data_IF_274345394582
#
_entry.id   IF_274345394582
#
_cell.length_a   1.000
_cell.length_b   1.000
_cell.length_c   1.000
_cell.angle_alpha   90.00
_cell.angle_beta   90.00
_cell.angle_gamma   90.00
#
_symmetry.space_group_name_H-M   'P 1'
#
loop_
_entity.id
_entity.type
_entity.pdbx_description
1 polymer ?
#
# COMPACT_ATOMS: atom_id res chain seq x y z
N UNK A 1 25.97 7.70 8.08
CA UNK A 1 25.20 8.78 7.00
C UNK A 1 25.68 9.54 7.85
N UNK A 2 25.33 10.60 7.10
CA UNK A 2 25.66 12.17 7.37
C UNK A 2 24.18 12.52 8.22
N UNK A 3 24.43 13.15 9.44
CA UNK A 3 23.70 13.72 10.29
C UNK A 3 22.80 14.88 9.57
N UNK A 4 22.83 15.15 8.57
CA UNK A 4 22.46 16.53 7.82
C UNK A 4 20.98 16.32 7.73
N UNK A 5 20.35 17.56 8.53
CA UNK A 5 18.99 17.67 8.66
C UNK A 5 18.70 19.06 7.43
N UNK A 6 17.72 18.79 6.22
CA UNK A 6 18.01 19.88 5.65
C UNK A 6 17.16 20.90 5.98
N UNK A 7 17.31 21.86 5.59
CA UNK A 7 16.50 23.26 6.20
C UNK A 7 15.03 23.23 6.08
N UNK A 8 14.65 22.34 4.72
CA UNK A 8 13.21 22.36 4.91
C UNK A 8 13.12 21.21 3.19
N UNK A 9 11.69 20.57 3.44
CA UNK A 9 11.38 19.79 2.26
C UNK A 9 11.77 20.29 0.65
N UNK A 10 11.66 21.43 0.46
CA UNK A 10 11.73 21.70 -0.86
C UNK A 10 13.42 21.54 -1.33
N UNK A 11 14.35 22.43 0.12
CA UNK A 11 15.78 22.37 -0.24
C UNK A 11 16.27 20.45 -0.30
N UNK A 12 15.59 19.74 0.41
CA UNK A 12 15.75 18.33 0.26
C UNK A 12 15.38 17.87 -1.14
N UNK A 13 14.07 18.23 -1.77
CA UNK A 13 13.61 18.15 -3.17
C UNK A 13 14.59 18.56 -4.29
N UNK A 14 15.62 19.73 -3.96
CA UNK A 14 16.27 20.34 -4.92
C UNK A 14 17.55 19.57 -4.73
N UNK A 15 17.84 18.92 -3.78
CA UNK A 15 19.24 17.71 -3.50
C UNK A 15 19.37 17.03 -4.25
N UNK A 16 17.85 15.64 -3.82
CA UNK A 16 17.77 14.91 -4.84
C UNK A 16 17.27 14.76 -5.88
N UNK A 17 17.72 16.34 -6.97
CA UNK A 17 17.90 16.54 -8.44
C UNK A 17 15.92 15.79 -8.81
N UNK A 18 14.98 15.91 -7.80
CA UNK A 18 13.37 15.63 -8.45
C UNK A 18 12.86 15.79 -9.59
N UNK A 19 12.82 15.75 -10.49
CA UNK A 19 12.14 15.99 -11.80
C UNK A 19 10.68 16.10 -11.77
N UNK A 20 10.58 17.39 -12.30
CA UNK A 20 8.96 17.23 -13.11
C UNK A 20 8.62 16.09 -13.36
N UNK A 21 7.47 15.40 -13.70
CA UNK A 21 7.03 14.59 -14.43
C UNK A 21 5.38 15.13 -15.25
N UNK A 22 5.13 14.14 -16.01
CA UNK A 22 3.63 14.87 -17.33
C UNK A 22 4.78 15.98 -17.92
N UNK A 23 6.06 15.92 -18.24
CA UNK A 23 6.47 16.75 -19.42
C UNK A 23 7.15 16.47 -21.04
N UNK A 24 6.73 15.19 -20.99
CA UNK A 24 7.09 14.98 -22.30
C UNK A 24 8.69 14.46 -22.65
N UNK A 25 9.41 14.33 -21.32
CA UNK A 25 10.73 14.34 -21.89
C UNK A 25 10.98 12.93 -22.08
N UNK A 26 11.72 12.34 -23.25
CA UNK A 26 11.95 10.89 -23.12
C UNK A 26 13.50 10.96 -22.44
N UNK A 27 13.55 9.44 -21.96
CA UNK A 27 14.46 9.19 -21.33
C UNK A 27 15.39 8.00 -21.91
N UNK A 28 16.13 8.20 -21.98
CA UNK A 28 17.18 6.86 -22.98
C UNK A 28 18.55 6.01 -21.89
N UNK A 29 18.49 5.02 -21.53
CA UNK A 29 19.04 4.06 -20.27
C UNK A 29 19.61 2.72 -21.02
N UNK A 30 20.83 3.03 -21.75
CA UNK A 30 21.45 1.87 -22.02
C UNK A 30 20.34 0.95 -23.41
N UNK A 31 19.69 1.90 -23.83
CA UNK A 31 18.89 1.92 -25.21
C UNK A 31 17.91 1.58 -25.11
N UNK A 32 17.28 1.57 -23.77
CA UNK A 32 15.72 1.80 -23.58
C UNK A 32 15.34 2.88 -23.12
N UNK A 33 14.21 3.32 -23.87
CA UNK A 33 13.52 4.76 -24.02
C UNK A 33 12.46 4.36 -23.45
N UNK A 34 12.20 5.39 -22.58
CA UNK A 34 10.88 5.90 -22.06
C UNK A 34 10.20 7.16 -21.74
N UNK A 35 9.44 7.93 -21.38
CA UNK A 35 9.30 9.07 -21.60
C UNK A 35 8.56 9.26 -19.80
N UNK A 36 8.74 10.56 -19.08
CA UNK A 36 8.16 10.90 -18.03
C UNK A 36 6.55 11.10 -17.97
N UNK A 37 5.64 10.66 -19.02
CA UNK A 37 4.48 10.75 -18.74
C UNK A 37 4.10 9.65 -17.61
N UNK A 38 2.85 9.73 -16.80
CA UNK A 38 2.18 8.94 -15.93
C UNK A 38 0.98 8.07 -16.30
N UNK A 39 1.34 6.95 -16.77
CA UNK A 39 0.23 5.87 -16.67
C UNK A 39 0.05 4.83 -16.04
N UNK A 40 -0.70 3.70 -16.47
CA UNK A 40 -0.81 2.51 -16.09
C UNK A 40 0.55 1.81 -16.83
N UNK A 41 1.04 1.14 -16.19
CA UNK A 41 1.97 0.25 -17.15
C UNK A 41 2.02 -1.25 -16.52
N UNK A 42 1.67 -2.04 -17.65
CA UNK A 42 1.58 -3.67 -17.02
C UNK A 42 2.97 -4.01 -17.08
N UNK A 43 2.72 -5.15 -16.06
CA UNK A 43 4.12 -6.01 -16.03
C UNK A 43 3.67 -6.67 -15.19
N UNK A 44 4.04 -8.30 -16.05
CA UNK A 44 3.69 -9.34 -15.83
C UNK A 44 4.01 -9.42 -14.17
N UNK A 45 3.53 -10.51 -13.35
CA UNK A 45 4.01 -10.63 -12.16
C UNK A 45 5.12 -11.81 -12.37
N UNK A 46 6.11 -12.08 -11.25
CA UNK A 46 7.28 -12.55 -11.07
C UNK A 46 7.12 -14.32 -11.64
N UNK A 47 5.76 -14.48 -10.88
CA UNK A 47 5.28 -15.97 -10.98
C UNK A 47 4.37 -15.92 -12.09
N UNK A 48 4.76 -15.07 -13.16
CA UNK A 48 4.13 -14.40 -14.62
C UNK A 48 2.87 -14.97 -15.00
N UNK A 49 1.98 -15.46 -13.70
CA UNK A 49 0.34 -15.98 -13.78
C UNK A 49 -0.44 -14.51 -13.67
N UNK A 50 0.01 -13.34 -13.48
CA UNK A 50 -0.79 -12.11 -13.36
C UNK A 50 -0.45 -10.80 -14.00
N UNK A 51 -1.22 -9.98 -14.25
CA UNK A 51 -0.75 -8.51 -14.76
C UNK A 51 -0.50 -7.63 -13.91
N UNK A 52 0.44 -7.31 -13.10
CA UNK A 52 0.33 -5.87 -12.13
C UNK A 52 0.40 -4.55 -13.26
N UNK A 53 -0.84 -3.43 -12.65
CA UNK A 53 -1.16 -2.38 -13.25
C UNK A 53 -0.18 -0.84 -12.59
N UNK A 54 0.83 -0.99 -12.86
CA UNK A 54 1.50 -0.07 -12.05
C UNK A 54 1.43 1.60 -12.22
N UNK A 55 0.81 2.21 -11.84
CA UNK A 55 0.83 3.50 -11.82
C UNK A 55 2.07 4.58 -12.00
N UNK A 56 2.00 5.47 -12.28
CA UNK A 56 3.45 6.35 -12.01
C UNK A 56 4.00 6.59 -13.64
N UNK A 57 5.50 6.95 -13.61
CA UNK A 57 6.30 6.96 -14.69
C UNK A 57 6.81 5.61 -14.99
N UNK A 58 7.25 5.07 -16.38
CA UNK A 58 7.45 3.87 -16.38
C UNK A 58 9.03 3.62 -16.30
N UNK A 59 9.63 2.58 -15.37
CA UNK A 59 10.43 2.01 -15.01
C UNK A 59 10.51 3.57 -13.46
N UNK A 60 9.88 3.46 -12.96
CA UNK A 60 10.11 4.51 -11.51
C UNK A 60 11.58 3.60 -10.66
N UNK A 61 13.00 3.96 -10.64
CA UNK A 61 13.93 2.93 -10.34
C UNK A 61 14.12 4.15 -8.68
N UNK A 62 12.94 4.51 -8.35
CA UNK A 62 13.03 4.78 -6.61
C UNK A 62 11.89 4.74 -5.85
N UNK A 63 11.59 4.40 -4.98
CA UNK A 63 10.73 4.41 -4.03
C UNK A 63 10.99 5.00 -2.73
N UNK A 64 10.03 5.78 -2.34
CA UNK A 64 9.82 6.36 -0.90
C UNK A 64 9.09 6.10 -0.36
N UNK A 65 9.13 6.45 0.76
CA UNK A 65 8.40 6.32 2.04
C UNK A 65 8.81 7.87 2.94
N UNK A 66 7.68 8.62 2.89
CA UNK A 66 7.45 9.96 4.32
C UNK A 66 6.61 9.67 5.27
N UNK A 67 7.68 10.17 6.33
CA UNK A 67 6.66 10.46 7.70
C UNK A 67 6.96 11.44 8.86
N UNK A 68 6.20 12.15 9.22
CA UNK A 68 6.21 13.68 10.16
C UNK A 68 7.27 13.21 10.67
N UNK A 69 8.24 12.43 11.37
CA UNK A 69 8.99 12.38 11.91
C UNK A 69 9.76 10.96 11.67
N UNK A 70 11.40 10.82 12.15
CA UNK A 70 12.18 9.42 12.27
C UNK A 70 11.79 8.63 13.68
N UNK A 71 11.42 8.26 13.38
CA UNK A 71 10.84 7.41 14.53
C UNK A 71 11.97 6.54 15.18
N UNK A 72 13.27 6.15 15.00
CA UNK A 72 14.00 5.35 14.90
C UNK A 72 13.71 4.10 14.43
N UNK A 73 12.54 3.10 14.60
CA UNK A 73 12.11 2.12 14.12
C UNK A 73 11.37 2.45 12.95
N UNK A 74 11.79 1.39 11.91
CA UNK A 74 10.43 1.19 11.22
C UNK A 74 9.79 0.28 10.68
N UNK A 75 9.16 -0.13 11.85
CA UNK A 75 8.02 -1.71 11.79
C UNK A 75 6.11 -2.14 10.67
N UNK A 76 6.37 -2.72 10.77
CA UNK A 76 4.80 -3.01 10.23
C UNK A 76 3.55 -2.20 10.53
N UNK A 77 2.31 -2.31 10.01
CA UNK A 77 1.13 -1.91 11.02
C UNK A 77 0.62 -2.69 12.26
N UNK A 78 1.01 -3.97 11.82
CA UNK A 78 0.67 -4.54 12.97
C UNK A 78 1.78 -5.08 14.10
N UNK A 79 3.00 -5.21 13.59
CA UNK A 79 4.52 -5.07 14.36
C UNK A 79 4.92 -3.58 15.33
N UNK A 80 3.81 -2.48 14.93
CA UNK A 80 3.85 -1.67 15.81
C UNK A 80 2.74 -1.56 17.04
N UNK A 81 1.74 -2.90 16.81
CA UNK A 81 0.81 -3.28 17.85
C UNK A 81 1.36 -4.20 19.12
N UNK A 82 2.07 -3.15 20.00
CA UNK A 82 2.49 -4.57 21.56
C UNK A 82 1.59 -5.40 22.32
N UNK A 83 0.71 -4.92 22.39
CA UNK A 83 -0.10 -5.82 23.03
C UNK A 83 -0.99 -6.71 22.69
N UNK A 84 -0.75 -8.25 22.63
CA UNK A 84 -1.15 -9.46 22.23
C UNK A 84 -3.13 -9.38 21.61
N UNK A 85 -3.45 -8.51 22.89
CA UNK A 85 -5.18 -9.02 22.84
C UNK A 85 -5.67 -7.97 21.53
N UNK A 86 -4.96 -6.70 21.54
CA UNK A 86 -5.40 -5.66 20.29
C UNK A 86 -4.85 -6.11 19.05
N UNK A 87 -3.58 -6.91 18.97
CA UNK A 87 -2.97 -7.33 17.64
C UNK A 87 -4.35 -8.41 17.15
N UNK A 88 -4.31 -8.98 18.31
CA UNK A 88 -5.26 -9.97 17.66
C UNK A 88 -6.84 -9.27 17.51
N UNK A 89 -7.18 -8.09 17.82
CA UNK A 89 -8.19 -7.55 17.41
C UNK A 89 -7.85 -6.92 15.83
N UNK A 90 -6.92 -6.08 15.75
CA UNK A 90 -6.26 -5.50 14.51
C UNK A 90 -6.50 -7.01 13.36
N UNK A 91 -6.27 -8.02 13.66
CA UNK A 91 -6.13 -9.07 12.37
C UNK A 91 -7.30 -9.84 12.69
N UNK A 92 -8.26 -9.62 13.33
CA UNK A 92 -10.08 -10.23 13.13
C UNK A 92 -10.78 -8.87 12.30
N UNK A 93 -10.34 -7.61 12.51
CA UNK A 93 -10.91 -6.40 11.64
C UNK A 93 -9.84 -6.95 9.93
N UNK A 94 -8.39 -7.08 9.49
CA UNK A 94 -8.36 -7.34 8.38
C UNK A 94 -8.49 -8.38 7.78
N UNK A 95 -8.64 -9.59 8.48
CA UNK A 95 -9.68 -10.67 8.14
C UNK A 95 -10.60 -10.32 7.67
N UNK A 96 -11.61 -10.08 8.51
CA UNK A 96 -12.87 -10.09 7.69
C UNK A 96 -12.91 -8.93 6.84
N UNK A 97 -12.23 -7.80 6.89
CA UNK A 97 -12.38 -6.49 5.28
C UNK A 97 -11.76 -7.97 4.35
N UNK A 98 -10.87 -8.37 4.69
CA UNK A 98 -10.26 -9.01 3.05
C UNK A 98 -11.74 -10.47 2.41
N UNK A 99 -11.86 -10.47 3.66
CA UNK A 99 -13.07 -11.97 3.20
C UNK A 99 -14.42 -11.26 2.72
N UNK A 100 -14.81 -9.75 3.67
CA UNK A 100 -15.74 -8.84 2.85
C UNK A 100 -15.30 -8.70 1.19
N UNK A 101 -13.85 -8.87 0.91
CA UNK A 101 -13.59 -7.40 0.11
C UNK A 101 -13.64 -8.62 -1.49
N UNK A 102 -13.31 -10.34 -1.14
CA UNK A 102 -13.27 -11.56 -1.33
C UNK A 102 -14.80 -11.65 -2.30
N UNK A 103 -15.75 -11.12 -1.58
CA UNK A 103 -16.91 -11.36 -1.93
C UNK A 103 -17.14 -9.80 -2.80
N UNK A 104 -16.68 -8.94 -2.81
CA UNK A 104 -17.13 -7.76 -3.29
C UNK A 104 -17.50 -7.98 -4.93
N UNK A 105 -18.41 -7.18 -5.30
CA UNK A 105 -18.78 -7.73 -7.18
C UNK A 105 -17.95 -7.11 -7.54
N UNK A 106 -17.28 -6.13 -7.59
CA UNK A 106 -16.08 -5.63 -8.33
C UNK A 106 -14.86 -6.06 -8.22
N UNK A 107 -14.81 -7.05 -7.35
CA UNK A 107 -13.39 -8.10 -7.40
C UNK A 107 -14.13 -9.15 -7.94
N UNK A 108 -15.20 -9.87 -7.98
CA UNK A 108 -15.26 -11.12 -8.09
C UNK A 108 -15.19 -10.84 -9.86
N UNK A 109 -15.56 -9.75 -10.68
CA UNK A 109 -15.79 -9.44 -11.91
C UNK A 109 -14.09 -9.03 -12.13
N UNK A 110 -13.32 -8.29 -11.70
CA UNK A 110 -12.26 -8.55 -11.92
C UNK A 110 -11.13 -9.41 -11.81
N UNK A 111 -11.46 -10.63 -11.03
CA UNK A 111 -10.85 -11.83 -11.47
C UNK A 111 -11.13 -12.57 -12.75
N UNK A 112 -12.32 -12.45 -13.14
CA UNK A 112 -12.66 -12.83 -14.69
C UNK A 112 -12.76 -12.21 -15.78
N UNK A 113 -11.80 -10.59 -15.51
CA UNK A 113 -11.04 -10.09 -16.45
C UNK A 113 -9.68 -10.49 -16.75
N UNK A 114 -9.65 -10.88 -17.62
CA UNK A 114 -8.07 -11.11 -18.42
C UNK A 114 -7.68 -10.05 -19.82
N UNK A 115 -6.56 -9.96 -19.12
CA UNK A 115 -5.71 -8.65 -20.47
C UNK A 115 -4.79 -9.52 -21.26
N UNK A 116 -5.27 -9.47 -22.80
CA UNK A 116 -4.48 -9.66 -23.98
C UNK A 116 -3.79 -8.95 -23.81
N UNK A 117 -2.13 -8.76 -23.44
CA UNK A 117 -0.22 -7.82 -23.63
C UNK A 117 -0.16 -8.22 -24.89
N UNK A 118 0.15 -9.57 -25.13
CA UNK A 118 0.48 -9.75 -26.74
C UNK A 118 -0.46 -10.85 -27.39
N UNK A 119 -0.80 -10.71 -28.74
CA UNK A 119 -1.34 -11.99 -29.11
C UNK A 119 -0.85 -12.92 -29.44
N UNK A 120 0.63 -13.19 -29.46
CA UNK A 120 1.22 -14.85 -29.11
C UNK A 120 0.84 -15.33 -27.91
N UNK A 121 1.24 -14.92 -26.69
CA UNK A 121 0.91 -15.09 -25.39
C UNK A 121 -0.64 -15.20 -24.75
N UNK A 122 -0.82 -16.26 -23.92
CA UNK A 122 -2.54 -16.56 -23.14
C UNK A 122 -2.59 -14.88 -22.32
N UNK A 123 -3.63 -14.77 -22.64
CA UNK A 123 -4.49 -13.37 -21.80
C UNK A 123 -4.56 -13.72 -20.32
N UNK A 124 -3.84 -12.59 -19.47
CA UNK A 124 -3.81 -13.12 -18.21
C UNK A 124 -4.52 -12.17 -16.89
N UNK A 125 -5.12 -12.84 -16.58
CA UNK A 125 -6.05 -11.80 -15.00
C UNK A 125 -5.31 -10.70 -14.73
N UNK A 126 -6.01 -9.69 -14.30
CA UNK A 126 -5.07 -8.67 -13.54
C UNK A 126 -5.01 -9.01 -11.62
N UNK A 127 -3.71 -8.75 -11.68
CA UNK A 127 -3.24 -9.40 -9.93
C UNK A 127 -4.02 -8.37 -9.20
N UNK A 128 -4.88 -8.80 -8.29
CA UNK A 128 -5.51 -8.56 -7.19
C UNK A 128 -4.84 -8.53 -5.84
N UNK A 129 -4.81 -8.04 -4.96
CA UNK A 129 -3.83 -7.58 -3.79
C UNK A 129 -4.92 -6.83 -2.65
N UNK A 130 -5.93 -8.21 -1.99
CA UNK A 130 -6.82 -7.77 -0.56
C UNK A 130 -6.05 -7.29 0.31
N UNK A 131 -4.50 -7.73 0.63
CA UNK A 131 -3.91 -6.96 1.60
C UNK A 131 -3.20 -5.90 1.40
N UNK A 132 -2.87 -5.35 0.02
CA UNK A 132 -2.46 -3.88 0.07
C UNK A 132 -3.82 -3.25 -0.07
N UNK A 133 -4.72 -3.86 -0.44
CA UNK A 133 -6.00 -2.75 -0.69
C UNK A 133 -6.40 -2.54 0.79
N UNK A 134 -6.20 -3.57 2.05
CA UNK A 134 -6.78 -3.35 3.24
C UNK A 134 -5.92 -2.49 3.96
N UNK A 135 -4.17 -2.19 4.09
CA UNK A 135 -3.64 -1.06 4.33
C UNK A 135 -4.27 0.19 3.89
N UNK A 136 -3.89 0.24 2.58
CA UNK A 136 -4.53 1.81 2.12
C UNK A 136 -6.29 2.24 2.27
N UNK A 137 -7.04 1.26 2.61
CA UNK A 137 -8.27 1.32 4.00
C UNK A 137 -8.21 1.44 5.01
N UNK A 138 -6.77 1.49 5.63
CA UNK A 138 -6.52 1.79 7.01
C UNK A 138 -6.25 0.45 7.93
N UNK A 139 -6.37 -0.65 7.46
CA UNK A 139 -6.08 -1.62 8.12
C UNK A 139 -4.93 -2.04 8.28
N UNK A 140 -4.43 -2.36 9.87
CA UNK A 140 -3.31 -2.65 10.23
C UNK A 140 -2.67 -4.13 9.07
N UNK A 141 -1.66 -4.22 8.49
CA UNK A 141 -1.11 -5.33 7.74
C UNK A 141 0.16 -5.61 8.44
N UNK A 142 1.08 -6.58 7.22
CA UNK A 142 2.37 -6.52 7.74
C UNK A 142 3.29 -5.86 6.14
N UNK A 143 2.52 -5.17 5.82
CA UNK A 143 3.33 -4.22 4.88
C UNK A 143 3.11 -2.96 5.13
N UNK A 144 4.21 -2.57 4.54
CA UNK A 144 5.24 -1.32 4.81
C UNK A 144 5.18 0.23 3.65
N UNK A 145 3.91 0.27 3.69
CA UNK A 145 2.99 1.64 2.73
C UNK A 145 5.11 1.99 2.14
N UNK A 146 4.77 1.90 1.04
CA UNK A 146 6.02 3.00 -0.12
C UNK A 146 5.34 3.35 -1.24
N UNK A 147 6.64 4.86 -1.98
CA UNK A 147 5.40 5.14 -3.27
C UNK A 147 6.19 5.33 -4.21
N UNK A 148 6.59 4.96 -5.53
CA UNK A 148 7.44 5.77 -6.40
C UNK A 148 7.14 7.31 -7.15
N UNK A 149 6.12 8.08 -6.02
CA UNK A 149 5.88 9.14 -6.08
C UNK A 149 6.65 10.00 -4.77
N UNK A 150 7.49 10.94 -5.66
CA UNK A 150 8.06 12.05 -4.48
C UNK A 150 6.84 12.89 -3.85
N UNK A 151 5.85 13.48 -4.41
CA UNK A 151 4.88 14.35 -3.68
C UNK A 151 4.33 13.53 -3.18
N UNK A 152 3.67 11.97 -3.21
CA UNK A 152 3.31 11.08 -2.44
C UNK A 152 3.75 11.02 -1.09
N UNK A 153 5.25 11.03 -1.51
CA UNK A 153 6.07 10.85 0.07
C UNK A 153 5.65 12.07 0.96
N UNK A 154 6.07 12.86 0.29
CA UNK A 154 6.18 14.18 0.45
C UNK A 154 4.91 14.87 1.69
N UNK A 155 3.67 14.41 1.09
CA UNK A 155 2.02 14.49 1.35
C UNK A 155 2.70 14.16 3.17
N UNK A 156 2.71 12.58 3.34
CA UNK A 156 2.82 11.89 4.08
C UNK A 156 4.45 12.18 4.98
N UNK A 157 4.84 12.97 4.57
CA UNK A 157 5.91 13.52 5.25
C UNK A 157 5.56 15.14 6.09
N UNK A 158 4.54 15.37 5.67
CA UNK A 158 4.64 16.65 6.24
C UNK A 158 3.07 16.83 6.48
N UNK A 159 2.38 16.03 6.58
CA UNK A 159 0.89 15.87 7.37
C UNK A 159 0.50 15.16 8.41
N UNK A 160 -0.17 15.17 9.46
CA UNK A 160 -0.26 14.73 10.60
C UNK A 160 -1.79 14.44 10.61
N UNK A 161 -2.24 12.78 10.55
CA UNK A 161 -3.58 12.60 11.18
C UNK A 161 -4.20 12.68 11.96
N UNK A 162 -5.22 13.20 12.24
CA UNK A 162 -6.25 13.33 13.08
C UNK A 162 -7.10 12.38 12.97
N UNK A 163 -7.60 11.48 14.19
CA UNK A 163 -7.90 10.69 14.25
C UNK A 163 -9.56 10.78 14.96
N UNK A 164 -9.33 11.87 15.42
CA UNK A 164 -10.72 12.18 16.05
C UNK A 164 -11.39 12.81 14.72
N UNK A 165 -10.98 14.12 13.49
CA UNK A 165 -11.61 14.56 12.71
C UNK A 165 -11.53 13.63 11.45
N UNK A 166 -10.94 12.31 11.63
CA UNK A 166 -10.48 11.61 10.50
C UNK A 166 -9.79 12.41 8.65
N UNK A 167 -8.90 13.60 9.75
CA UNK A 167 -8.62 14.55 8.31
C UNK A 167 -6.92 14.88 8.75
N UNK A 168 -6.47 14.88 7.64
CA UNK A 168 -5.03 15.19 7.84
C UNK A 168 -4.62 16.89 7.99
N UNK A 169 -3.89 17.40 8.91
CA UNK A 169 -3.42 18.52 9.21
C UNK A 169 -2.12 18.62 8.50
N UNK A 170 -1.61 20.27 8.06
CA UNK A 170 -0.38 20.58 7.70
C UNK A 170 0.69 20.57 9.14
N UNK A 171 1.68 20.14 9.34
CA UNK A 171 2.40 20.23 9.91
C UNK A 171 3.24 21.60 10.36
N UNK A 172 3.45 21.68 11.61
CA UNK A 172 4.10 22.83 11.87
C UNK A 172 5.68 22.94 12.30
N UNK A 173 6.45 24.11 12.66
CA UNK A 173 7.69 24.17 13.07
C UNK A 173 7.38 23.28 14.27
N UNK A 174 8.75 21.98 14.55
CA UNK A 174 8.79 21.17 15.50
C UNK A 174 9.93 20.78 15.75
N UNK A 175 10.85 20.38 16.96
CA UNK A 175 12.29 20.31 17.11
C UNK A 175 12.42 18.55 16.46
N UNK A 176 10.74 17.91 16.32
CA UNK A 176 11.70 16.48 15.29
C UNK A 176 11.67 16.66 13.79
N UNK A 177 12.72 16.57 13.18
CA UNK A 177 12.55 16.86 11.37
C UNK A 177 11.70 15.44 10.84
N UNK A 178 11.42 15.99 9.89
CA UNK A 178 10.26 14.62 9.33
C UNK A 178 11.49 14.18 8.17
N UNK A 179 11.17 12.68 7.50
CA UNK A 179 11.92 12.19 7.36
C UNK A 179 11.33 11.47 6.11
N UNK A 180 12.38 11.22 4.72
CA UNK A 180 11.54 10.70 3.59
C UNK A 180 12.79 9.44 3.53
N UNK A 181 12.53 8.31 3.49
CA UNK A 181 13.10 7.16 2.81
C UNK A 181 13.39 7.31 1.26
N UNK A 182 14.65 6.64 1.29
CA UNK A 182 14.76 6.53 -0.30
C UNK A 182 15.50 5.53 -0.53
N UNK A 183 14.90 4.21 -1.37
CA UNK A 183 15.51 3.20 -2.32
C UNK A 183 15.37 2.90 -3.25
N UNK A 184 16.36 1.94 -4.23
CA UNK A 184 16.20 1.38 -5.44
C UNK A 184 15.32 0.44 -5.03
N UNK A 185 14.08 -0.08 -5.64
CA UNK A 185 13.36 -1.79 -5.84
C UNK A 185 14.29 -2.71 -6.39
N UNK A 186 15.63 -2.15 -7.54
CA UNK A 186 16.22 -3.28 -7.92
C UNK A 186 17.05 -4.51 -7.14
N UNK A 187 17.42 -3.64 -5.95
CA UNK A 187 17.78 -4.15 -4.75
C UNK A 187 17.13 -5.73 -4.29
N UNK A 188 16.17 -5.17 -4.18
CA UNK A 188 15.03 -6.14 -3.56
C UNK A 188 13.92 -6.85 -4.95
N UNK A 189 14.14 -6.68 -5.91
CA UNK A 189 13.80 -7.60 -6.97
C UNK A 189 14.85 -8.79 -7.37
N UNK A 190 15.28 -9.54 -6.63
CA UNK A 190 16.30 -10.93 -6.31
C UNK A 190 16.03 -11.01 -5.09
N UNK A 191 15.39 -12.68 -5.15
CA UNK A 191 15.39 -13.34 -3.16
C UNK A 191 16.64 -12.98 -2.58
N UNK A 192 16.93 -12.70 -1.27
CA UNK A 192 17.74 -13.24 -0.52
C UNK A 192 18.17 -14.88 -0.71
N UNK A 193 19.63 -14.86 -0.62
CA UNK A 193 20.20 -16.18 -0.90
C UNK A 193 19.21 -16.71 0.44
N UNK A 194 18.40 -17.74 0.33
CA UNK A 194 17.64 -18.73 0.99
C UNK A 194 15.71 -18.21 1.48
N UNK A 195 15.63 -17.36 1.14
CA UNK A 195 14.66 -16.45 1.19
C UNK A 195 13.15 -17.02 0.01
N UNK A 196 12.23 -17.52 -0.03
CA UNK A 196 11.60 -17.54 -1.06
C UNK A 196 10.92 -16.43 -1.70
N UNK A 197 10.23 -16.15 -0.65
CA UNK A 197 9.27 -14.85 -1.22
C UNK A 197 10.10 -13.25 -1.21
N UNK A 198 9.58 -12.56 -2.35
CA UNK A 198 10.02 -11.76 -2.67
C UNK A 198 9.55 -10.32 -1.41
N UNK A 199 10.57 -9.16 -0.93
CA UNK A 199 9.72 -8.52 0.04
C UNK A 199 9.10 -7.33 -0.72
N UNK A 200 9.19 -7.36 -1.54
CA UNK A 200 9.11 -6.09 -2.98
C UNK A 200 7.72 -6.37 -3.05
N UNK A 201 6.30 -5.50 -3.07
CA UNK A 201 5.13 -6.00 -4.03
C UNK A 201 4.80 -5.44 -4.46
N UNK A 202 4.43 -5.34 -5.49
CA UNK A 202 3.70 -4.34 -6.64
C UNK A 202 2.20 -4.09 -5.99
N UNK A 203 1.97 -3.23 -5.38
CA UNK A 203 0.51 -2.58 -5.40
C UNK A 203 -0.54 -2.12 -6.79
N UNK A 204 0.03 -1.05 -6.78
CA UNK A 204 -0.02 -0.43 -8.47
C UNK A 204 -2.11 -0.21 -8.11
N UNK A 205 -2.10 -0.14 -9.38
CA UNK A 205 -3.94 -0.06 -9.61
C UNK A 205 -4.59 -1.45 -9.06
N UNK A 206 -5.39 -0.71 -8.19
CA UNK A 206 -6.26 -1.71 -8.21
C UNK A 206 -7.77 -1.47 -8.21
N UNK A 207 -8.89 -2.19 -8.19
CA UNK A 207 -10.32 -1.76 -8.70
C UNK A 207 -11.25 -0.73 -7.52
N UNK A 208 -10.21 0.09 -6.63
CA UNK A 208 -10.28 0.92 -5.97
C UNK A 208 -9.64 2.36 -5.83
N UNK A 209 -9.81 3.03 -5.40
CA UNK A 209 -9.26 4.78 -5.73
C UNK A 209 -7.77 4.24 -5.26
N UNK A 210 -7.83 4.45 -3.89
CA UNK A 210 -6.91 4.32 -3.04
C UNK A 210 -5.47 4.45 -3.34
N UNK A 211 -5.10 2.59 -4.01
CA UNK A 211 -3.60 2.57 -4.14
C UNK A 211 -3.15 2.92 -5.06
N UNK A 212 -3.82 3.06 -6.53
CA UNK A 212 -3.71 4.04 -8.10
C UNK A 212 -3.31 5.52 -7.00
N UNK A 213 -3.88 6.59 -6.50
CA UNK A 213 -4.01 8.03 -6.21
C UNK A 213 -2.50 7.53 -5.34
N UNK A 214 -2.51 7.02 -4.88
CA UNK A 214 -0.94 6.73 -3.67
C UNK A 214 0.55 6.37 -4.33
N UNK A 215 -0.24 5.54 -5.74
CA UNK A 215 1.04 4.87 -6.15
C UNK A 215 1.93 3.74 -5.33
N UNK A 216 0.67 3.46 -4.61
CA UNK A 216 0.97 2.22 -4.37
C UNK A 216 2.23 1.25 -4.48
N UNK A 217 2.54 1.14 -3.50
CA UNK A 217 3.30 -0.21 -3.48
C UNK A 217 3.98 -0.43 -1.69
N UNK A 218 4.26 -2.07 -1.87
CA UNK A 218 4.77 -2.47 -0.44
C UNK A 218 5.68 -3.14 0.16
N UNK A 219 6.52 -3.12 0.75
CA UNK A 219 6.97 -3.77 1.79
C UNK A 219 6.45 -4.85 2.41
N UNK A 220 6.47 -6.02 1.81
CA UNK A 220 6.19 -7.23 3.36
C UNK A 220 7.27 -7.32 4.61
N UNK A 221 7.03 -7.58 5.24
CA UNK A 221 7.88 -7.25 6.41
C UNK A 221 7.55 -8.56 7.07
N UNK A 222 8.89 -9.45 7.69
CA UNK A 222 8.35 -10.62 8.36
C UNK A 222 8.39 -10.06 9.79
N UNK A 223 7.60 -10.20 11.35
CA UNK A 223 7.55 -10.53 12.55
C UNK A 223 8.67 -9.26 13.12
N UNK A 224 8.39 -8.27 13.64
CA UNK A 224 9.39 -8.07 14.46
C UNK A 224 10.28 -7.12 13.04
N UNK A 225 10.17 -7.41 11.87
CA UNK A 225 11.45 -6.51 11.16
C UNK A 225 11.47 -5.52 10.94
N UNK A 226 12.32 -5.11 10.66
CA UNK A 226 12.33 -3.38 10.52
C UNK A 226 13.42 -3.06 9.66
N UNK A 227 12.63 -2.21 8.91
CA UNK A 227 12.59 -1.86 7.26
C UNK A 227 14.29 -1.14 7.13
N UNK A 228 14.33 -0.49 8.43
CA UNK A 228 15.74 0.54 7.94
C UNK A 228 16.76 -0.24 8.39
N UNK A 229 16.82 -1.28 9.08
CA UNK A 229 18.08 -2.07 9.23
C UNK A 229 18.54 -3.38 8.44
N UNK A 230 16.91 -4.06 8.45
CA UNK A 230 17.25 -5.17 7.30
C UNK A 230 17.16 -4.47 5.36
N UNK A 231 17.17 -3.45 5.06
CA UNK A 231 16.76 -3.17 3.55
C UNK A 231 18.21 -2.19 3.64
N UNK A 232 18.67 -1.92 2.48
CA UNK A 232 20.09 -1.42 1.90
C UNK A 232 18.64 0.47 1.20
N UNK A 233 18.48 1.44 2.89
CA UNK A 233 17.55 2.43 2.79
C UNK A 233 18.30 3.38 3.38
N UNK A 234 18.07 4.82 2.18
CA UNK A 234 18.73 5.99 2.67
C UNK A 234 17.86 6.72 3.33
N UNK A 235 18.21 7.52 4.89
CA UNK A 235 17.00 8.52 5.61
C UNK A 235 17.43 9.60 5.20
N UNK A 236 16.99 10.62 4.47
CA UNK A 236 16.62 12.27 4.50
C UNK A 236 16.03 13.01 5.46
N UNK A 237 16.30 13.55 6.38
CA UNK A 237 15.78 13.99 7.16
C UNK A 237 15.12 15.85 7.07
N UNK A 238 14.82 16.27 7.05
CA UNK A 238 14.37 17.75 6.73
C UNK A 238 13.79 18.42 7.97
N UNK A 239 13.81 20.00 8.51
CA UNK A 239 13.12 20.74 9.28
C UNK A 239 11.36 21.03 8.80
N UNK A 240 10.84 20.45 9.68
CA UNK A 240 9.19 21.01 9.20
C UNK A 240 8.89 23.17 8.96
N UNK A 241 8.32 23.26 8.06
CA UNK A 241 8.13 24.25 7.35
C UNK A 241 6.19 24.60 7.62
N UNK A 242 5.72 25.39 8.10
CA UNK A 242 4.15 25.50 8.06
C UNK A 242 3.78 25.75 7.09
N UNK A 243 4.41 26.34 5.97
CA UNK A 243 4.29 27.52 4.52
C UNK A 243 3.94 26.60 3.41
N UNK A 244 5.17 25.58 3.78
CA UNK A 244 5.36 23.85 2.94
C UNK A 244 4.49 23.27 3.09
N UNK A 245 4.44 22.28 4.37
CA UNK A 245 3.55 21.93 4.34
C UNK A 245 1.94 22.58 4.06
N UNK A 246 1.36 23.41 4.31
CA UNK A 246 0.29 23.90 4.10
C UNK A 246 0.02 24.25 2.25
N UNK A 247 1.08 24.10 1.57
CA UNK A 247 0.96 24.33 -0.14
C UNK A 247 0.95 22.53 -0.52
N UNK A 248 1.89 21.96 0.08
CA UNK A 248 1.29 20.61 0.12
C UNK A 248 -0.09 19.89 0.25
N UNK A 249 -0.73 20.69 1.76
CA UNK A 249 -1.98 20.37 1.61
C UNK A 249 -2.82 20.92 0.78
N UNK A 250 -2.94 21.83 0.30
CA UNK A 250 -3.72 21.94 -0.72
C UNK A 250 -3.52 21.46 -2.65
N UNK A 251 -2.42 21.56 -2.57
CA UNK A 251 -1.99 20.45 -3.78
C UNK A 251 -2.90 19.19 -3.76
N UNK A 252 -2.83 18.81 -2.51
CA UNK A 252 -3.68 17.15 -2.58
C UNK A 252 -5.04 17.58 -2.03
N UNK A 253 -5.43 18.66 -1.98
CA UNK A 253 -6.67 18.90 -1.61
C UNK A 253 -7.18 18.38 -0.15
N UNK A 254 -6.32 18.52 0.86
CA UNK A 254 -6.68 18.46 2.25
C UNK A 254 -6.13 16.64 2.38
N UNK A 255 -5.99 15.84 1.51
CA UNK A 255 -5.64 14.68 1.61
C UNK A 255 -6.68 13.74 0.14
N UNK A 256 -7.95 14.43 0.09
CA UNK A 256 -8.94 14.06 -0.45
C UNK A 256 -8.60 13.44 -2.16
N UNK A 257 -7.57 13.98 -2.98
CA UNK A 257 -6.85 12.99 -4.38
C UNK A 257 -6.48 11.63 -3.50
N UNK A 258 -5.61 11.72 -2.46
CA UNK A 258 -4.95 10.55 -2.08
C UNK A 258 -5.66 9.30 -1.07
N UNK A 259 -6.89 9.98 -0.56
CA UNK A 259 -7.46 8.95 0.25
C UNK A 259 -9.14 9.30 0.09
N UNK A 260 -9.69 8.98 -1.04
CA UNK A 260 -10.73 9.99 -1.53
C UNK A 260 -11.94 8.89 -0.72
N UNK A 261 -13.55 9.08 -0.70
CA UNK A 261 -14.17 8.94 -0.07
C UNK A 261 -14.92 7.38 -1.09
N UNK A 262 -15.64 6.41 -0.39
CA UNK A 262 -15.78 5.07 -0.90
C UNK A 262 -16.43 4.64 0.00
N UNK A 263 -17.50 3.55 -0.89
CA UNK A 263 -17.94 2.82 0.31
C UNK A 263 -17.66 1.97 1.25
N UNK A 264 -15.77 1.09 0.56
CA UNK A 264 -14.53 0.75 1.23
C UNK A 264 -13.99 1.43 2.03
N UNK A 265 -14.16 2.77 2.20
CA UNK A 265 -13.89 3.24 3.31
C UNK A 265 -14.63 3.42 4.32
N UNK A 266 -15.89 3.58 4.09
CA UNK A 266 -16.87 3.77 5.25
C UNK A 266 -17.07 2.55 5.69
N UNK A 267 -16.58 1.08 5.49
CA UNK A 267 -16.68 0.10 5.35
C UNK A 267 -15.95 -0.50 6.32
N UNK A 268 -14.27 0.01 6.10
CA UNK A 268 -13.49 0.39 6.73
C UNK A 268 -13.60 1.04 8.32
N UNK A 269 -14.06 2.02 8.38
CA UNK A 269 -14.51 3.30 9.73
C UNK A 269 -15.12 2.15 10.24
N UNK A 270 -16.42 1.53 9.87
CA UNK A 270 -16.98 0.62 10.97
C UNK A 270 -16.79 -0.80 11.19
N UNK A 271 -15.40 -1.25 10.95
CA UNK A 271 -14.87 -2.19 11.29
C UNK A 271 -13.73 -1.81 12.98
N UNK A 272 -13.73 -0.39 13.08
CA UNK A 272 -12.99 -0.13 13.76
C UNK A 272 -13.61 -0.02 15.28
N UNK A 273 -15.03 -0.46 15.66
CA UNK A 273 -16.17 -0.32 16.43
C UNK A 273 -15.98 -2.35 16.72
N UNK A 274 -16.13 -2.48 15.76
CA UNK A 274 -16.80 -4.31 15.53
C UNK A 274 -15.80 -4.84 16.28
N UNK A 275 -16.54 -5.76 17.20
CA UNK A 275 -15.96 -6.93 18.09
C UNK A 275 -16.82 -8.08 17.77
N UNK A 276 -17.73 -8.53 17.13
CA UNK A 276 -18.30 -9.80 16.66
C UNK A 276 -17.68 -9.77 15.56
N UNK A 277 -17.06 -11.48 15.58
CA UNK A 277 -16.36 -11.91 13.94
C UNK A 277 -17.66 -13.46 14.09
N UNK A 278 -17.41 -13.89 12.64
CA UNK A 278 -17.61 -15.55 12.46
C UNK A 278 -16.28 -16.25 13.34
N UNK A 279 -17.14 -17.73 13.14
CA UNK A 279 -15.88 -18.24 13.43
C UNK A 279 -15.05 -18.62 12.44
N UNK A 280 -14.72 -18.38 11.09
CA UNK A 280 -14.22 -18.59 10.28
C UNK A 280 -13.08 -17.49 10.38
N UNK A 281 -13.74 -16.50 10.75
CA UNK A 281 -12.69 -14.96 10.48
C UNK A 281 -11.78 -15.17 12.02
N UNK A 282 -12.49 -15.75 13.18
CA UNK A 282 -11.80 -16.13 14.20
C UNK A 282 -10.53 -16.76 13.90
N UNK A 283 -10.82 -18.10 13.41
CA UNK A 283 -9.99 -18.81 12.82
C UNK A 283 -8.50 -18.59 12.18
N UNK A 284 -8.68 -17.99 10.90
CA UNK A 284 -7.76 -17.43 10.19
C UNK A 284 -7.11 -16.19 10.91
N UNK A 285 -7.58 -15.45 12.26
CA UNK A 285 -7.22 -14.35 13.01
C UNK A 285 -6.08 -15.16 13.94
N UNK A 286 -6.82 -16.12 14.35
CA UNK A 286 -5.83 -17.04 15.44
C UNK A 286 -4.50 -17.42 14.13
N UNK A 287 -4.72 -18.22 13.33
CA UNK A 287 -3.68 -18.83 12.44
C UNK A 287 -2.88 -17.55 12.16
N UNK A 288 -3.17 -16.43 11.66
CA UNK A 288 -2.50 -15.04 11.55
C UNK A 288 -1.29 -15.03 13.01
N UNK A 289 -2.37 -14.56 14.08
CA UNK A 289 -1.31 -14.53 15.30
C UNK A 289 -0.55 -15.56 15.54
N UNK A 290 -0.87 -17.37 15.45
CA UNK A 290 0.19 -18.19 15.64
C UNK A 290 1.38 -17.83 14.68
N UNK A 291 1.14 -17.56 13.82
CA UNK A 291 2.57 -17.36 12.77
C UNK A 291 2.83 -16.51 13.07
N UNK A 292 2.75 -15.48 14.23
CA UNK A 292 3.66 -14.15 14.33
C UNK A 292 3.58 -13.92 15.70
N UNK A 293 3.48 -14.96 16.74
CA UNK A 293 3.98 -14.90 18.24
C UNK A 293 4.73 -16.61 18.74
N UNK A 294 4.14 -17.59 17.81
CA UNK A 294 4.20 -18.85 17.92
C UNK A 294 3.89 -19.70 19.51
N UNK A 295 3.77 -20.93 19.87
CA UNK A 295 3.29 -21.84 19.53
C UNK A 295 2.51 -21.79 20.85
N UNK A 296 1.98 -21.09 21.66
CA UNK A 296 0.99 -21.14 22.74
C UNK A 296 -0.83 -20.74 22.67
N UNK A 297 -1.17 -21.34 21.24
CA UNK A 297 -2.12 -21.30 21.22
C UNK A 297 -3.15 -22.13 21.35
N UNK A 298 -3.11 -22.22 23.19
CA UNK A 298 -4.34 -23.28 23.59
C UNK A 298 -6.01 -22.42 23.87
N UNK A 299 -6.85 -23.33 23.59
CA UNK A 299 -8.14 -22.72 24.02
C UNK A 299 -7.85 -21.81 25.19
N UNK A 300 -7.56 -21.86 26.37
CA UNK A 300 -7.33 -21.03 27.06
C UNK A 300 -6.92 -19.69 26.93
N UNK A 301 -5.64 -19.62 26.23
CA UNK A 301 -5.01 -18.56 25.51
C UNK A 301 -6.00 -17.77 25.07
N UNK A 302 -6.51 -18.27 23.34
CA UNK A 302 -7.59 -18.06 22.85
C UNK A 302 -8.61 -17.29 23.33
N UNK A 303 -9.46 -18.30 24.19
CA UNK A 303 -10.32 -17.50 25.60
C UNK A 303 -10.03 -16.14 25.74
N UNK A 304 -8.72 -16.07 26.76
CA UNK A 304 -8.29 -14.89 27.48
C UNK A 304 -8.22 -14.03 26.40
N UNK A 305 -7.35 -13.83 25.12
CA UNK A 305 -7.31 -12.85 23.99
C UNK A 305 -8.44 -12.39 23.61
N UNK A 306 -9.61 -13.07 23.61
CA UNK A 306 -11.24 -12.66 23.06
C UNK A 306 -11.56 -12.02 24.13
N UNK A 307 -11.55 -12.27 25.05
CA UNK A 307 -12.07 -11.99 26.24
C UNK A 307 -11.17 -10.25 26.48
N UNK A 308 -10.25 -10.28 26.74
CA UNK A 308 -9.15 -9.30 26.95
C UNK A 308 -9.30 -8.07 25.49
N UNK A 309 -9.97 -8.44 24.51
CA UNK A 309 -10.45 -7.86 22.89
C UNK A 309 -11.43 -7.74 23.31
N UNK A 310 -12.33 -7.91 24.39
CA UNK A 310 -13.91 -7.78 24.22
C UNK A 310 -14.43 -8.41 23.14
N UNK A 311 -14.00 -9.62 22.31
CA UNK A 311 -14.23 -9.70 21.11
C UNK A 311 -15.01 -11.25 21.24
N UNK A 312 -16.50 -11.45 20.77
CA UNK A 312 -16.89 -12.38 20.55
C UNK A 312 -17.61 -12.97 19.46
N UNK A 313 -18.03 -14.24 19.63
CA UNK A 313 -18.69 -15.31 18.23
C UNK A 313 -19.40 -14.54 17.95
N UNK A 314 -19.83 -14.37 16.76
CA UNK A 314 -21.13 -14.07 15.88
C UNK A 314 -22.15 -15.58 15.75
N UNK A 315 -23.60 -15.47 15.98
CA UNK A 315 -24.29 -16.81 16.05
C UNK A 315 -24.53 -17.46 14.84
N UNK A 316 -23.84 -16.72 13.98
CA UNK A 316 -23.67 -17.92 12.42
C UNK A 316 -22.28 -17.96 12.52
N UNK A 317 -21.95 -18.99 12.03
CA UNK A 317 -20.92 -19.93 12.05
C UNK A 317 -19.72 -19.15 10.73
N UNK A 318 -20.52 -18.94 9.63
CA UNK A 318 -19.67 -18.71 8.75
C UNK A 318 -19.87 -17.25 8.24
N UNK A 319 -19.11 -16.61 7.86
CA UNK A 319 -18.94 -15.21 6.82
C UNK A 319 -20.26 -14.59 6.09
N UNK A 320 -21.09 -13.76 6.59
CA UNK A 320 -22.09 -13.24 5.51
C UNK A 320 -21.29 -12.32 4.74
N UNK A 321 -21.69 -12.27 3.35
CA UNK A 321 -21.35 -11.60 2.35
C UNK A 321 -21.70 -10.44 2.75
N UNK A 322 -21.33 -9.22 2.66
CA UNK A 322 -21.16 -7.89 2.79
C UNK A 322 -22.41 -7.39 1.56
N UNK A 323 -23.23 -6.80 1.49
CA UNK A 323 -23.94 -5.98 0.81
C UNK A 323 -23.52 -4.71 0.54
N UNK A 324 -23.39 -4.89 -0.63
CA UNK A 324 -22.60 -3.66 -1.14
C UNK A 324 -23.42 -3.01 -2.23
N UNK A 325 -23.37 -1.34 -2.15
CA UNK A 325 -23.61 -1.01 -3.91
C UNK A 325 -22.91 -0.76 -5.05
N UNK A 326 -23.46 -1.72 -5.49
CA UNK A 326 -22.99 -1.96 -7.36
C UNK A 326 -23.36 -1.48 -8.44
N UNK A 327 -22.96 -0.64 -9.06
CA UNK A 327 -23.52 -0.45 -10.42
C UNK A 327 -22.57 -0.73 -11.54
N UNK A 328 -23.39 -1.34 -12.12
CA UNK A 328 -22.33 -2.55 -13.24
C UNK A 328 -22.05 -1.45 -14.62
N UNK A 329 -23.22 -0.52 -14.77
CA UNK A 329 -22.47 0.81 -15.85
C UNK A 329 -21.30 1.67 -15.12
N UNK A 330 -21.29 1.91 -14.10
CA UNK A 330 -20.19 2.52 -13.38
C UNK A 330 -18.32 2.15 -13.38
N UNK A 331 -18.69 0.57 -13.08
CA UNK A 331 -17.28 -0.24 -13.29
C UNK A 331 -17.57 -0.91 -14.72
N UNK A 332 -18.13 -0.83 -15.55
CA UNK A 332 -17.94 -1.27 -17.22
C UNK A 332 -17.37 0.52 -17.51
N UNK A 333 -17.83 1.48 -16.89
CA UNK A 333 -17.22 2.42 -17.40
C UNK A 333 -15.79 2.86 -16.99
N UNK A 334 -15.42 2.37 -15.69
CA UNK A 334 -14.01 2.37 -14.85
C UNK A 334 -13.25 1.51 -15.74
N UNK A 335 -13.41 0.15 -16.10
CA UNK A 335 -12.65 -0.73 -16.82
C UNK A 335 -12.39 -0.22 -18.03
N UNK A 336 -12.93 0.27 -18.78
CA UNK A 336 -13.10 1.01 -20.02
C UNK A 336 -11.48 2.21 -19.84
N UNK A 337 -12.28 3.23 -18.76
CA UNK A 337 -10.78 4.11 -18.27
C UNK A 337 -9.57 3.77 -18.34
N UNK A 338 -9.82 2.58 -17.12
CA UNK A 338 -8.52 1.80 -16.99
C UNK A 338 -7.99 1.23 -18.29
N UNK A 339 -8.44 0.75 -19.42
CA UNK A 339 -7.93 -0.19 -20.37
C UNK A 339 -7.26 1.18 -21.13
N UNK A 340 -7.81 2.35 -21.12
CA UNK A 340 -7.67 3.16 -22.19
C UNK A 340 -6.13 4.10 -21.87
N UNK A 341 -5.89 3.74 -20.41
CA UNK A 341 -4.55 4.51 -19.74
C UNK A 341 -3.28 3.25 -19.83
N UNK A 342 -3.91 1.92 -20.36
CA UNK A 342 -2.41 0.72 -20.05
C UNK A 342 -2.00 0.61 -21.12
N UNK A 343 -0.46 1.32 -20.44
CA UNK A 343 0.92 1.08 -21.61
C UNK A 343 1.55 0.22 -21.73
N UNK A 344 1.74 -0.87 -22.50
CA UNK A 344 2.42 -1.72 -22.52
C UNK A 344 3.65 -1.93 -23.62
N UNK A 345 4.62 -3.00 -22.86
CA UNK A 345 6.27 -2.78 -23.58
C UNK A 345 5.69 -3.91 -24.45
N UNK A 346 6.00 -3.79 -26.26
CA UNK A 346 5.98 -5.19 -27.01
C UNK A 346 7.24 -5.47 -26.59
N UNK A 347 8.33 -6.60 -25.99
CA UNK A 347 9.33 -6.96 -26.43
C UNK A 347 9.30 -7.05 -27.56
N UNK A 348 10.46 -6.78 -28.68
CA UNK A 348 11.31 -7.14 -29.57
C UNK A 348 11.41 -8.49 -29.68
N UNK A 349 10.81 -9.36 -30.46
CA UNK A 349 11.60 -10.59 -31.05
C UNK A 349 12.08 -10.36 -32.48
N UNK A 350 13.53 -10.60 -32.64
CA UNK A 350 14.20 -10.57 -34.05
C UNK A 350 13.37 -11.95 -34.79
N UNK A 351 13.24 -11.57 -35.95
CA UNK A 351 12.75 -12.60 -37.11
C UNK A 351 13.49 -13.52 -37.28
N UNK A 352 12.98 -14.65 -36.15
CA UNK A 352 13.34 -15.72 -36.35
C UNK A 352 14.27 -16.50 -37.66
#
# INVERSE_FOLDING_TARGET
MPKTIYENLTRLKHRLGIQPINTGQQLNYRGIVSDDIEALHAMRSIEGDCINLMSGVEFSLTEYRGQTQDYGNCLSGLDRIQDDHKLFAALCRSVYFKQALATHPVVMQMQDLALDLDPRTQSLPVCMNLEGIAQHYGLATEYLDITNSFSVASFFATQRWDSKTKKFEPMRAQSKPGVIYKFHPAFLMSPPMGCNEMPYIPVGWQPFPRPEQQRANAIRLKPGEDFTKSMPVVKYRFQHSRNQSKRIYEEFEGGDKLMPADDLASFSDSLEARNCFPQSTLDLAFQSYGKRKQPQDTTAKRQSLMAKAGITLEEHDSFKTQEWTFKQEAFDAEIQRMLSKVRTRMVYYPPS
#
